data_IF_816789690758
#
_entry.id   IF_816789690758
#
_cell.length_a   1.000
_cell.length_b   1.000
_cell.length_c   1.000
_cell.angle_alpha   90.00
_cell.angle_beta   90.00
_cell.angle_gamma   90.00
#
_symmetry.space_group_name_H-M   'P 1'
#
loop_
_entity.id
_entity.type
_entity.pdbx_description
1 polymer ?
#
# COMPACT_ATOMS: atom_id res chain seq x y z
N UNK A 1 -3.20 1.66 25.00
CA UNK A 1 -3.50 0.63 24.69
C UNK A 1 -2.78 1.52 23.14
N UNK A 2 -1.75 0.34 23.12
CA UNK A 2 -1.10 0.90 21.22
C UNK A 2 -1.29 -0.21 20.20
N UNK A 3 -1.13 0.21 19.07
CA UNK A 3 -1.03 -0.19 17.65
C UNK A 3 -0.82 -1.96 18.03
N UNK A 4 0.10 -1.94 18.38
CA UNK A 4 0.76 -3.37 19.08
C UNK A 4 -0.49 -4.49 19.85
N UNK A 5 -0.86 -3.85 20.47
CA UNK A 5 -2.02 -4.41 21.61
C UNK A 5 -3.15 -4.58 20.97
N UNK A 6 -3.26 -4.59 19.77
CA UNK A 6 -4.34 -4.78 19.21
C UNK A 6 -4.55 -5.95 18.50
N UNK A 7 -6.07 -7.22 18.96
CA UNK A 7 -5.77 -8.69 18.22
C UNK A 7 -6.30 -8.59 16.89
N UNK A 8 -6.63 -7.68 16.54
CA UNK A 8 -7.63 -7.65 15.29
C UNK A 8 -7.98 -8.73 14.91
N UNK A 9 -9.13 -9.33 15.97
CA UNK A 9 -9.74 -10.69 15.39
C UNK A 9 -11.25 -10.36 14.67
N UNK A 10 -11.64 -9.27 14.55
CA UNK A 10 -12.64 -9.18 13.16
C UNK A 10 -12.22 -9.92 11.96
N UNK A 11 -10.79 -10.04 11.53
CA UNK A 11 -10.73 -10.58 10.23
C UNK A 11 -10.99 -11.81 10.13
N UNK A 12 -11.34 -12.58 10.73
CA UNK A 12 -11.11 -13.71 11.04
C UNK A 12 -12.67 -14.14 10.76
N UNK A 13 -13.69 -13.46 10.82
CA UNK A 13 -15.18 -12.93 10.54
C UNK A 13 -15.61 -13.18 9.26
N UNK A 14 -14.32 -13.18 8.05
CA UNK A 14 -14.34 -13.13 6.84
C UNK A 14 -13.27 -14.37 6.31
N UNK A 15 -13.71 -14.56 4.61
CA UNK A 15 -12.77 -15.65 4.03
C UNK A 15 -11.10 -15.08 3.98
N UNK A 16 -10.51 -16.01 3.98
CA UNK A 16 -8.77 -15.81 3.48
C UNK A 16 -8.64 -15.53 2.54
N UNK A 17 -8.02 -15.15 1.46
CA UNK A 17 -8.03 -13.86 1.57
C UNK A 17 -9.58 -12.99 1.44
N UNK A 18 -9.84 -11.48 2.55
CA UNK A 18 -10.58 -10.88 2.71
C UNK A 18 -10.72 -10.16 1.19
N UNK A 19 -11.68 -10.33 0.59
CA UNK A 19 -11.99 -9.64 -0.94
C UNK A 19 -13.06 -8.29 -0.69
N UNK A 20 -12.56 -7.21 -0.77
CA UNK A 20 -13.44 -6.43 -1.13
C UNK A 20 -13.57 -5.68 -2.39
N UNK A 21 -15.03 -5.87 -3.21
CA UNK A 21 -15.21 -5.66 -4.33
C UNK A 21 -16.67 -4.84 -4.92
N UNK A 22 -16.11 -4.60 -5.81
CA UNK A 22 -17.53 -3.08 -6.05
C UNK A 22 -16.73 -2.03 -7.17
N UNK A 23 -17.93 -1.20 -7.40
CA UNK A 23 -17.74 -0.65 -8.46
C UNK A 23 -16.90 0.85 -7.65
N UNK A 24 -15.95 1.79 -8.65
CA UNK A 24 -15.54 2.76 -7.82
C UNK A 24 -16.21 3.31 -7.57
N UNK A 25 -17.46 3.95 -7.70
CA UNK A 25 -18.63 5.40 -7.49
C UNK A 25 -19.86 4.35 -7.70
N UNK A 26 -20.88 4.59 -6.57
CA UNK A 26 -22.01 4.22 -7.14
C UNK A 26 -22.44 5.61 -7.83
N UNK A 27 -23.57 5.28 -9.46
CA UNK A 27 -23.61 6.26 -10.56
C UNK A 27 -25.51 6.02 -10.63
N UNK A 28 -25.79 4.59 -9.91
CA UNK A 28 -27.59 4.88 -9.94
C UNK A 28 -27.58 3.11 -9.42
N UNK A 29 -28.95 2.86 -9.31
CA UNK A 29 -29.29 1.78 -8.36
C UNK A 29 -29.18 0.59 -9.56
N UNK A 30 -29.98 0.94 -10.81
CA UNK A 30 -29.21 -0.37 -11.42
C UNK A 30 -27.63 -0.61 -11.88
N UNK A 31 -27.18 0.14 -11.61
CA UNK A 31 -25.96 -0.06 -11.77
C UNK A 31 -25.25 -0.82 -10.28
N UNK A 32 -25.43 -0.43 -9.47
CA UNK A 32 -24.90 -0.72 -7.70
C UNK A 32 -25.43 -2.65 -7.57
N UNK A 33 -27.08 -3.18 -8.95
CA UNK A 33 -27.56 -3.86 -7.93
C UNK A 33 -26.90 -5.05 -8.97
N UNK A 34 -27.06 -5.04 -10.36
CA UNK A 34 -26.28 -5.13 -11.36
C UNK A 34 -25.25 -5.83 -11.19
N UNK A 35 -23.92 -4.83 -10.98
CA UNK A 35 -22.44 -4.90 -10.38
C UNK A 35 -22.87 -6.26 -9.11
N UNK A 36 -23.60 -5.94 -8.29
CA UNK A 36 -23.88 -7.33 -7.27
C UNK A 36 -24.02 -8.53 -7.22
N UNK A 37 -25.29 -8.54 -8.22
CA UNK A 37 -25.94 -9.30 -9.21
C UNK A 37 -24.63 -10.61 -9.78
N UNK A 38 -23.55 -9.78 -10.75
CA UNK A 38 -22.66 -10.51 -11.60
C UNK A 38 -21.96 -10.69 -10.74
N UNK A 39 -21.54 -10.30 -9.40
CA UNK A 39 -20.41 -10.92 -8.49
C UNK A 39 -20.57 -11.85 -7.70
N UNK A 40 -22.07 -11.93 -7.57
CA UNK A 40 -23.17 -12.95 -6.53
C UNK A 40 -22.56 -14.05 -7.73
N UNK A 41 -23.03 -13.85 -8.91
CA UNK A 41 -23.01 -15.14 -9.74
C UNK A 41 -21.55 -15.70 -10.56
N UNK A 42 -20.80 -14.48 -10.48
CA UNK A 42 -19.85 -15.15 -10.97
C UNK A 42 -18.88 -16.71 -9.88
N UNK A 43 -18.85 -16.71 -8.97
CA UNK A 43 -18.99 -17.73 -8.01
C UNK A 43 -17.67 -16.88 -7.30
N UNK A 44 -16.85 -15.64 -7.63
CA UNK A 44 -16.30 -15.49 -6.72
C UNK A 44 -16.49 -15.07 -5.08
N UNK A 45 -15.43 -15.35 -4.54
CA UNK A 45 -15.50 -15.42 -3.02
C UNK A 45 -14.99 -13.95 -2.30
N UNK A 46 -16.34 -13.11 -2.46
CA UNK A 46 -16.15 -11.48 -2.45
C UNK A 46 -16.87 -11.83 -0.40
N UNK A 47 -15.98 -11.11 0.12
CA UNK A 47 -16.34 -10.81 1.53
C UNK A 47 -17.40 -9.33 1.86
N UNK A 48 -17.31 -8.76 0.90
CA UNK A 48 -17.87 -7.52 1.18
C UNK A 48 -18.18 -6.52 -0.27
N UNK A 49 -19.31 -6.19 -0.67
CA UNK A 49 -19.06 -5.24 -1.68
C UNK A 49 -18.95 -3.59 -1.52
N UNK A 50 -18.58 -3.15 -2.32
CA UNK A 50 -17.75 -1.71 -2.36
C UNK A 50 -18.40 -0.52 -2.95
N UNK A 51 -18.41 0.23 -2.88
CA UNK A 51 -19.09 1.58 -3.70
C UNK A 51 -18.30 2.79 -3.16
N UNK A 52 -18.00 3.52 -3.48
CA UNK A 52 -17.61 4.95 -3.72
C UNK A 52 -19.16 5.84 -3.33
N UNK A 53 -19.44 6.07 -2.28
CA UNK A 53 -20.89 7.10 -2.23
C UNK A 53 -20.45 8.51 -2.29
N UNK A 54 -19.31 8.97 -1.87
CA UNK A 54 -18.87 10.33 -1.78
C UNK A 54 -17.23 10.03 -2.77
N UNK A 55 -17.38 10.93 -3.38
CA UNK A 55 -15.91 11.37 -4.31
C UNK A 55 -14.94 12.25 -4.21
N UNK A 56 -13.90 12.52 -3.56
CA UNK A 56 -13.09 13.78 -3.40
C UNK A 56 -12.40 14.21 -5.10
N UNK A 57 -12.80 15.14 -5.73
CA UNK A 57 -12.14 14.96 -6.47
C UNK A 57 -11.23 16.30 -6.54
N UNK A 58 -9.93 16.34 -7.67
CA UNK A 58 -8.86 17.37 -7.69
C UNK A 58 -9.01 18.29 -8.89
N UNK A 59 -10.08 17.79 -9.54
CA UNK A 59 -10.64 19.30 -10.71
C UNK A 59 -12.20 19.33 -10.42
N UNK A 60 -12.83 20.69 -10.12
CA UNK A 60 -13.88 20.46 -10.34
C UNK A 60 -14.55 20.84 -11.44
N UNK A 61 -16.11 20.83 -11.12
CA UNK A 61 -16.97 19.87 -11.99
C UNK A 61 -16.98 18.06 -12.25
N UNK A 62 -16.28 17.61 -11.97
CA UNK A 62 -16.01 16.46 -11.82
C UNK A 62 -17.14 15.50 -11.34
N UNK A 63 -17.66 14.16 -11.24
CA UNK A 63 -18.79 13.45 -10.62
C UNK A 63 -18.22 13.35 -9.36
N UNK A 64 -18.78 13.69 -8.43
CA UNK A 64 -18.31 13.47 -6.63
C UNK A 64 -19.34 12.61 -5.80
N UNK A 65 -20.24 11.90 -6.79
CA UNK A 65 -20.77 10.55 -6.27
C UNK A 65 -21.92 11.31 -6.14
N UNK A 66 -22.76 10.55 -5.84
CA UNK A 66 -24.73 10.84 -5.72
C UNK A 66 -24.90 10.90 -4.29
N UNK A 67 -23.93 10.84 -3.10
CA UNK A 67 -24.59 11.51 -1.59
C UNK A 67 -25.36 10.30 -1.43
N UNK A 68 -26.11 10.94 -0.36
CA UNK A 68 -26.52 9.75 0.28
C UNK A 68 -28.07 8.78 -0.25
N UNK A 69 -28.02 9.36 -0.96
CA UNK A 69 -29.15 8.21 -1.91
C UNK A 69 -28.59 6.90 -2.52
N UNK A 70 -27.12 6.94 -2.47
CA UNK A 70 -26.27 6.21 -2.71
C UNK A 70 -26.15 4.56 -1.68
N UNK A 71 -26.42 5.28 -0.33
CA UNK A 71 -26.68 4.48 0.92
C UNK A 71 -27.33 3.60 0.83
N UNK A 72 -28.83 4.02 -0.02
CA UNK A 72 -29.76 3.17 0.23
C UNK A 72 -29.43 2.28 -0.98
N UNK A 73 -28.74 2.37 -1.99
CA UNK A 73 -28.17 1.42 -2.92
C UNK A 73 -28.11 0.06 -2.03
N UNK A 74 -26.68 0.43 -1.29
CA UNK A 74 -25.86 -0.29 -0.74
C UNK A 74 -26.82 -1.01 0.29
N UNK A 75 -27.93 -0.52 1.14
CA UNK A 75 -28.44 -1.81 1.64
C UNK A 75 -29.33 -2.36 1.06
N UNK A 76 -29.87 -1.44 -0.22
CA UNK A 76 -30.78 -3.01 -1.28
C UNK A 76 -29.73 -4.05 -1.54
N UNK A 77 -28.55 -3.94 -2.16
CA UNK A 77 -27.18 -4.49 -2.28
C UNK A 77 -27.33 -5.98 -0.97
N UNK A 78 -27.21 -4.91 0.01
CA UNK A 78 -27.33 -6.23 1.36
C UNK A 78 -28.67 -6.76 1.51
N UNK A 79 -29.36 -6.60 0.99
CA UNK A 79 -30.23 -6.75 1.69
C UNK A 79 -30.83 -8.53 0.35
N UNK A 80 -30.60 -8.01 -1.10
CA UNK A 80 -30.87 -9.11 -2.03
C UNK A 80 -29.68 -9.78 -2.60
N UNK A 81 -28.50 -9.77 -2.15
CA UNK A 81 -27.54 -10.58 -2.41
C UNK A 81 -26.73 -10.73 -1.36
N UNK A 82 -26.90 -10.67 0.03
CA UNK A 82 -26.38 -10.70 1.33
C UNK A 82 -25.21 -10.60 1.57
N UNK A 83 -24.54 -9.55 0.83
CA UNK A 83 -23.33 -8.77 0.88
C UNK A 83 -23.11 -8.18 2.11
N UNK A 84 -21.84 -8.42 2.81
CA UNK A 84 -21.60 -7.24 3.28
C UNK A 84 -21.15 -5.80 3.04
N UNK A 85 -21.25 -4.63 3.12
CA UNK A 85 -21.22 -3.45 2.76
C UNK A 85 -20.07 -2.57 2.87
N UNK A 86 -19.41 -2.13 2.06
CA UNK A 86 -18.28 -1.00 2.28
C UNK A 86 -18.46 0.58 1.38
N UNK A 87 -17.85 1.33 2.52
CA UNK A 87 -18.00 2.63 1.78
C UNK A 87 -16.83 3.54 2.25
N UNK A 88 -16.35 4.41 1.32
CA UNK A 88 -15.40 5.55 1.86
C UNK A 88 -16.57 6.70 2.76
N UNK A 89 -15.73 7.21 3.57
CA UNK A 89 -15.91 8.30 4.61
C UNK A 89 -14.91 9.47 4.65
N UNK A 90 -15.25 10.71 4.63
CA UNK A 90 -14.69 11.45 4.64
C UNK A 90 -14.41 12.78 5.18
N UNK A 91 -15.42 12.71 6.56
CA UNK A 91 -15.56 13.56 7.54
C UNK A 91 -17.10 13.30 8.35
N UNK A 92 -17.24 13.81 9.33
CA UNK A 92 -18.12 13.68 10.38
C UNK A 92 -19.63 12.68 9.80
N UNK A 93 -19.62 13.71 9.06
CA UNK A 93 -21.15 13.71 8.63
C UNK A 93 -21.43 12.55 7.86
N UNK A 94 -20.45 11.97 6.98
CA UNK A 94 -20.80 10.80 5.78
C UNK A 94 -20.58 9.50 6.84
N UNK A 95 -19.62 9.56 7.93
CA UNK A 95 -19.40 8.87 9.33
C UNK A 95 -21.09 8.34 9.73
N UNK A 96 -21.75 9.23 10.17
CA UNK A 96 -23.13 8.96 10.44
C UNK A 96 -24.08 8.64 9.99
N UNK A 97 -23.63 9.03 8.51
CA UNK A 97 -24.81 8.97 7.24
C UNK A 97 -24.59 7.28 7.26
N UNK A 98 -23.37 6.81 7.21
CA UNK A 98 -23.19 5.50 6.79
C UNK A 98 -23.65 4.36 8.03
N UNK A 99 -23.49 4.70 8.78
CA UNK A 99 -23.88 4.24 10.29
C UNK A 99 -25.01 4.08 10.52
N UNK A 100 -25.77 4.78 10.25
CA UNK A 100 -27.39 4.85 10.27
C UNK A 100 -28.18 4.37 8.90
N UNK A 101 -26.94 4.15 7.85
CA UNK A 101 -27.47 2.99 6.67
C UNK A 101 -26.94 1.34 7.01
N UNK A 102 -26.22 1.25 8.29
CA UNK A 102 -26.14 0.12 8.34
C UNK A 102 -24.95 -0.61 7.56
N UNK A 103 -24.18 0.64 7.33
CA UNK A 103 -22.84 -0.17 6.48
C UNK A 103 -21.82 -0.81 6.92
N UNK A 104 -21.58 -1.70 6.67
CA UNK A 104 -20.75 -2.97 8.06
C UNK A 104 -19.20 -3.05 7.80
N UNK A 105 -18.57 -1.84 6.67
CA UNK A 105 -16.99 -1.71 6.63
C UNK A 105 -17.14 -0.03 6.17
N UNK A 106 -16.26 0.69 7.00
CA UNK A 106 -15.95 2.30 6.42
C UNK A 106 -14.20 2.30 6.19
N UNK A 107 -14.36 2.69 4.82
CA UNK A 107 -12.49 3.26 4.87
C UNK A 107 -12.56 4.71 5.02
N UNK A 108 -11.20 5.14 5.61
CA UNK A 108 -10.71 6.99 5.46
C UNK A 108 -10.24 6.64 4.02
N UNK A 109 -10.02 7.60 2.93
CA UNK A 109 -9.47 7.52 2.02
C UNK A 109 -8.07 8.57 2.14
N UNK A 110 -7.27 8.47 1.27
CA UNK A 110 -5.65 8.27 0.90
C UNK A 110 -5.59 10.18 1.07
N UNK A 111 -7.06 10.86 0.43
CA UNK A 111 -6.84 11.93 0.05
C UNK A 111 -7.12 12.72 2.20
N UNK A 112 -8.34 11.86 2.32
CA UNK A 112 -8.95 12.32 3.99
C UNK A 112 -7.15 11.86 5.14
N UNK A 113 -6.38 11.13 4.68
CA UNK A 113 -5.13 10.37 5.32
C UNK A 113 -3.94 11.42 5.67
N UNK A 114 -3.72 12.22 4.73
CA UNK A 114 -3.51 13.32 4.55
C UNK A 114 -3.32 14.57 5.62
N UNK A 115 -4.86 14.78 6.42
CA UNK A 115 -5.24 15.65 7.15
C UNK A 115 -5.27 15.07 8.15
N UNK A 116 -4.30 15.24 9.74
CA UNK A 116 -4.71 14.78 10.98
C UNK A 116 -5.77 15.57 11.42
N UNK A 117 -6.57 16.78 11.40
CA UNK A 117 -7.42 17.21 11.85
C UNK A 117 -8.48 16.39 10.77
N UNK A 118 -9.10 16.23 10.19
CA UNK A 118 -9.91 15.70 9.63
C UNK A 118 -9.85 13.94 9.77
N UNK A 119 -8.84 13.03 10.16
CA UNK A 119 -8.93 12.01 10.48
C UNK A 119 -9.36 12.06 11.69
N UNK A 120 -9.13 13.20 12.86
CA UNK A 120 -9.35 13.25 14.15
C UNK A 120 -11.18 13.72 13.99
N UNK A 121 -11.06 13.94 13.22
CA UNK A 121 -13.17 14.71 13.45
C UNK A 121 -14.02 12.94 12.83
N UNK A 122 -13.21 12.60 11.83
CA UNK A 122 -13.72 11.35 11.46
C UNK A 122 -13.41 10.06 12.76
N UNK A 123 -12.04 9.84 13.39
CA UNK A 123 -12.16 8.96 14.82
C UNK A 123 -13.37 9.58 15.85
N UNK A 124 -13.72 10.73 16.15
CA UNK A 124 -14.71 10.87 16.83
C UNK A 124 -16.10 10.50 17.01
N UNK A 125 -16.37 10.58 15.39
CA UNK A 125 -17.83 10.37 14.94
C UNK A 125 -17.73 8.99 14.80
N UNK A 126 -16.71 8.13 14.71
CA UNK A 126 -16.70 6.73 14.89
C UNK A 126 -16.94 6.18 16.36
N UNK A 127 -16.47 7.14 17.05
CA UNK A 127 -16.56 6.92 18.94
C UNK A 127 -17.89 5.40 18.81
N UNK A 128 -17.16 4.25 19.56
CA UNK A 128 -18.45 3.57 20.54
C UNK A 128 -19.28 2.70 19.21
N UNK A 129 -18.20 3.13 17.61
CA UNK A 129 -18.76 1.13 16.43
C UNK A 129 -17.78 0.28 17.08
N UNK A 130 -17.99 -1.13 16.56
CA UNK A 130 -17.29 -2.20 16.42
C UNK A 130 -17.23 -2.12 15.14
N UNK A 131 -17.57 -2.05 13.50
CA UNK A 131 -17.17 -1.67 12.73
C UNK A 131 -15.70 -1.72 12.30
N UNK A 132 -15.43 -2.25 11.54
CA UNK A 132 -14.01 -2.61 11.25
C UNK A 132 -13.63 -1.07 10.49
N UNK A 133 -12.71 -0.45 10.57
CA UNK A 133 -12.76 0.97 9.90
C UNK A 133 -11.07 0.83 8.73
N UNK A 134 -11.37 0.49 7.79
CA UNK A 134 -9.77 0.99 7.14
C UNK A 134 -8.91 1.77 6.66
N UNK A 135 -7.61 1.84 6.95
CA UNK A 135 -7.11 3.03 6.65
C UNK A 135 -6.21 3.17 5.19
N UNK A 136 -6.70 3.69 3.81
CA UNK A 136 -5.95 3.88 3.08
C UNK A 136 -4.24 5.17 3.59
N UNK A 137 -3.42 4.20 2.96
CA UNK A 137 -2.10 4.69 2.85
C UNK A 137 -2.58 6.58 2.28
N UNK A 138 -1.64 7.33 3.00
CA UNK A 138 -1.62 9.23 2.39
C UNK A 138 -0.97 8.82 0.78
N UNK A 139 -1.25 9.74 0.24
CA UNK A 139 -0.74 10.12 -1.34
C UNK A 139 0.58 10.05 -1.11
N UNK A 140 1.17 10.96 -0.13
CA UNK A 140 2.19 11.37 -0.39
C UNK A 140 2.99 10.12 0.85
N UNK A 141 4.36 10.09 0.14
CA UNK A 141 5.11 8.61 0.77
C UNK A 141 5.37 8.59 2.22
N UNK A 142 4.62 8.93 2.79
CA UNK A 142 4.59 9.36 4.53
C UNK A 142 3.93 8.07 5.46
N UNK A 143 4.82 7.47 5.80
CA UNK A 143 4.45 6.22 6.73
C UNK A 143 4.23 6.60 8.51
N UNK A 144 4.49 7.68 8.72
CA UNK A 144 3.78 8.46 10.21
C UNK A 144 2.77 8.82 9.99
N UNK A 145 2.26 9.75 8.49
CA UNK A 145 1.05 10.21 8.64
C UNK A 145 -0.28 9.00 8.79
N UNK A 146 0.56 7.69 8.20
CA UNK A 146 -0.77 6.51 7.86
C UNK A 146 -0.10 5.85 9.26
N UNK A 147 0.33 5.75 10.21
CA UNK A 147 0.60 5.65 11.82
C UNK A 147 -0.60 5.98 12.16
N UNK A 148 -0.07 7.41 12.57
CA UNK A 148 -0.65 8.48 13.09
C UNK A 148 -2.77 8.69 12.85
N UNK A 149 -2.62 8.28 11.60
CA UNK A 149 -4.29 8.08 11.40
C UNK A 149 -5.22 6.97 12.10
N UNK A 150 -3.83 5.85 12.12
CA UNK A 150 -4.28 4.29 12.88
C UNK A 150 -4.65 4.84 14.39
N UNK A 151 -3.40 5.39 14.94
CA UNK A 151 -3.56 6.02 16.48
C UNK A 151 -4.76 6.97 16.63
N UNK A 152 -4.68 7.22 15.62
CA UNK A 152 -6.11 9.04 15.93
C UNK A 152 -7.72 8.06 16.27
N UNK A 153 -8.05 6.94 15.29
CA UNK A 153 -8.81 5.63 15.69
C UNK A 153 -9.05 4.67 17.17
N UNK A 154 -7.74 4.34 17.32
CA UNK A 154 -7.39 3.86 18.38
C UNK A 154 -7.39 4.60 19.66
N UNK A 155 -6.99 6.03 20.07
CA UNK A 155 -7.34 7.46 20.69
C UNK A 155 -8.78 7.31 20.92
N UNK A 156 -9.64 7.21 20.37
CA UNK A 156 -11.15 7.15 20.07
C UNK A 156 -11.84 5.83 20.73
N UNK A 157 -10.85 4.57 20.90
CA UNK A 157 -11.60 3.21 21.17
C UNK A 157 -12.12 2.51 19.90
N UNK A 158 -11.63 2.83 19.30
CA UNK A 158 -11.73 1.94 17.72
C UNK A 158 -10.39 1.51 17.66
N UNK A 159 -10.93 -0.35 17.98
CA UNK A 159 -9.76 -1.06 18.03
C UNK A 159 -9.81 -2.27 16.82
N UNK A 160 -11.18 -2.69 16.18
CA UNK A 160 -11.40 -2.96 14.66
C UNK A 160 -10.17 -2.12 13.34
N UNK A 161 -8.82 -2.16 13.61
CA UNK A 161 -8.76 -1.64 12.28
C UNK A 161 -8.21 -2.49 11.25
N UNK A 162 -7.52 -1.74 9.97
CA UNK A 162 -6.64 -2.37 9.28
C UNK A 162 -6.57 -1.13 8.56
N UNK A 163 -5.31 -1.36 7.63
CA UNK A 163 -4.64 -0.34 6.86
C UNK A 163 -4.51 -0.97 5.12
N UNK A 164 -4.93 -0.21 4.23
CA UNK A 164 -4.81 -0.75 2.73
C UNK A 164 -3.83 0.43 2.19
N UNK A 165 -2.99 -0.36 1.03
CA UNK A 165 -1.64 -0.35 0.70
C UNK A 165 -2.25 0.35 -0.74
N UNK A 166 -2.55 1.37 -1.36
CA UNK A 166 -3.40 2.08 -2.51
C UNK A 166 -2.18 2.75 -3.52
N UNK A 167 -0.77 2.34 -2.91
CA UNK A 167 0.34 3.42 -3.57
C UNK A 167 0.21 5.15 -3.28
N UNK A 168 1.77 5.08 -3.98
CA UNK A 168 1.71 6.84 -3.13
C UNK A 168 1.87 7.79 -4.89
N UNK A 169 1.73 8.91 -4.93
CA UNK A 169 1.75 9.86 -5.94
C UNK A 169 3.38 10.01 -6.29
N UNK A 170 3.91 9.87 -7.05
CA UNK A 170 4.50 10.69 -7.67
C UNK A 170 5.02 11.64 -8.71
N UNK A 171 5.72 12.14 -9.05
CA UNK A 171 5.83 13.19 -10.20
C UNK A 171 6.48 12.66 -11.81
N UNK A 172 7.44 11.64 -11.38
CA UNK A 172 7.46 10.85 -12.34
C UNK A 172 6.89 10.05 -13.03
N UNK A 173 7.34 10.05 -14.63
CA UNK A 173 5.86 8.86 -15.29
C UNK A 173 6.61 7.69 -15.12
N UNK A 174 5.79 6.86 -14.48
CA UNK A 174 6.00 5.33 -14.75
C UNK A 174 4.78 4.36 -14.75
N UNK A 175 5.21 3.05 -14.81
CA UNK A 175 3.76 1.68 -15.39
C UNK A 175 2.96 2.32 -14.76
N UNK A 176 2.98 2.86 -13.42
CA UNK A 176 1.75 2.55 -12.29
C UNK A 176 1.19 4.08 -12.29
N UNK A 177 -0.12 4.54 -12.09
CA UNK A 177 -0.93 5.71 -11.45
C UNK A 177 -0.20 5.84 -10.16
N UNK A 178 -0.26 4.92 -9.35
CA UNK A 178 0.67 5.43 -7.73
C UNK A 178 1.42 4.40 -7.55
N UNK A 179 3.46 4.70 -7.24
CA UNK A 179 4.16 4.10 -7.25
C UNK A 179 3.81 3.04 -5.84
N UNK A 180 4.01 1.79 -5.66
CA UNK A 180 3.61 0.55 -4.79
C UNK A 180 4.85 1.34 -3.52
N UNK A 181 5.60 1.65 -3.48
CA UNK A 181 6.97 1.74 -2.59
C UNK A 181 6.75 0.74 -1.34
N UNK A 182 6.81 -0.62 -1.85
CA UNK A 182 6.57 -1.60 -1.42
C UNK A 182 7.58 -1.13 0.28
N UNK A 183 8.88 -0.73 0.27
CA UNK A 183 9.30 -0.81 1.40
C UNK A 183 8.88 -0.05 2.89
N UNK A 184 8.01 0.88 2.19
CA UNK A 184 6.84 1.55 3.22
C UNK A 184 5.85 0.90 3.68
N UNK A 185 5.30 0.14 2.84
CA UNK A 185 3.86 -0.51 3.30
C UNK A 185 4.74 -1.90 4.18
N UNK A 186 6.00 -2.82 3.65
CA UNK A 186 6.73 -4.05 4.55
C UNK A 186 6.90 -3.31 6.14
N UNK A 187 7.38 -1.85 6.02
CA UNK A 187 8.17 -1.37 7.26
C UNK A 187 6.83 -0.98 8.22
N UNK A 188 5.67 -0.50 7.47
CA UNK A 188 4.27 -0.81 7.98
C UNK A 188 4.06 -1.88 8.92
N UNK A 189 4.14 -3.26 7.90
CA UNK A 189 3.39 -4.13 8.51
C UNK A 189 4.53 -5.25 9.70
N UNK A 190 5.69 -4.63 9.42
CA UNK A 190 7.02 -5.16 10.43
C UNK A 190 6.91 -4.29 11.49
N UNK A 191 6.47 -3.00 11.69
CA UNK A 191 6.00 -2.55 12.97
C UNK A 191 4.46 -3.02 13.32
N UNK A 192 3.50 -3.12 12.68
CA UNK A 192 2.36 -3.48 13.52
C UNK A 192 2.08 -4.67 12.37
N UNK A 193 2.80 -6.39 13.09
CA UNK A 193 2.04 -7.46 12.29
C UNK A 193 1.11 -7.87 12.60
N UNK A 194 -0.14 -7.47 13.69
CA UNK A 194 -1.05 -7.68 13.90
C UNK A 194 -2.54 -7.15 13.13
N UNK A 195 -1.89 -5.79 12.42
CA UNK A 195 -2.81 -5.20 11.50
C UNK A 195 -2.80 -5.42 10.14
N UNK A 196 -4.42 -6.31 10.16
CA UNK A 196 -4.67 -6.75 8.60
C UNK A 196 -4.15 -5.60 7.40
N UNK A 197 -3.42 -6.13 6.46
CA UNK A 197 -3.09 -5.29 5.58
C UNK A 197 -3.36 -5.59 4.12
N UNK A 198 -4.11 -4.57 3.47
CA UNK A 198 -4.89 -5.24 2.21
C UNK A 198 -4.78 -4.10 0.76
N UNK A 199 -4.28 -4.88 -0.67
CA UNK A 199 -3.39 -4.03 -1.19
C UNK A 199 -5.13 -3.46 -2.44
N UNK A 200 -4.15 -2.58 -2.76
CA UNK A 200 -5.90 -1.83 -4.12
C UNK A 200 -4.71 -1.54 -4.85
N UNK A 201 -4.90 -2.96 -5.98
CA UNK A 201 -4.19 -2.59 -7.13
C UNK A 201 -4.68 -1.62 -8.31
N UNK A 202 -6.11 -1.61 -7.77
CA UNK A 202 -7.02 -0.45 -9.07
C UNK A 202 -6.34 0.99 -9.01
N UNK A 203 -5.87 1.20 -7.33
CA UNK A 203 -5.02 2.54 -7.53
C UNK A 203 -3.91 2.62 -7.79
N UNK A 204 -3.01 1.31 -7.62
CA UNK A 204 -2.01 1.05 -8.03
C UNK A 204 -1.28 1.95 -9.66
N UNK A 205 -2.27 0.61 -9.92
CA UNK A 205 -1.65 0.50 -11.62
C UNK A 205 -2.84 1.11 -12.65
N UNK A 206 -3.88 2.14 -11.87
CA UNK A 206 -4.82 2.96 -12.67
C UNK A 206 -4.95 2.57 -14.00
N UNK A 207 -4.71 0.98 -14.18
CA UNK A 207 -5.42 0.30 -15.68
C UNK A 207 -5.55 -1.11 -15.55
N UNK A 208 -6.06 -1.92 -16.02
CA UNK A 208 -6.58 -2.66 -16.03
C UNK A 208 -5.59 -4.55 -16.01
N UNK A 209 -4.79 -4.00 -16.93
CA UNK A 209 -3.41 -4.99 -17.32
C UNK A 209 -2.43 -5.49 -15.77
N UNK A 210 -2.31 -4.59 -15.46
CA UNK A 210 -1.36 -4.91 -14.25
C UNK A 210 -2.08 -5.44 -12.47
N UNK A 211 -3.29 -5.50 -12.48
CA UNK A 211 -4.22 -6.04 -11.38
C UNK A 211 -3.55 -7.14 -10.88
N UNK A 212 -3.65 -8.21 -11.42
CA UNK A 212 -3.17 -9.19 -11.10
C UNK A 212 -1.70 -8.97 -10.46
N UNK A 213 -0.73 -9.17 -11.17
CA UNK A 213 0.58 -9.09 -10.75
C UNK A 213 0.84 -8.17 -9.31
N UNK A 214 0.16 -6.73 -9.30
CA UNK A 214 -0.04 -6.41 -8.10
C UNK A 214 -0.68 -7.22 -7.03
N UNK A 215 -1.84 -7.57 -7.07
CA UNK A 215 -2.12 -8.45 -5.91
C UNK A 215 -1.67 -9.59 -5.67
N UNK A 216 -0.56 -10.22 -7.01
CA UNK A 216 -0.03 -11.43 -6.66
C UNK A 216 1.08 -10.82 -5.64
N UNK A 217 1.90 -9.72 -6.04
CA UNK A 217 3.09 -9.23 -4.87
C UNK A 217 2.74 -8.98 -3.81
N UNK A 218 1.63 -8.47 -3.53
CA UNK A 218 1.10 -8.46 -1.95
C UNK A 218 0.87 -9.85 -1.14
N UNK A 219 0.43 -10.83 -1.72
CA UNK A 219 -0.10 -12.08 -1.08
C UNK A 219 1.39 -12.88 -0.90
N UNK A 220 2.29 -12.36 -2.00
CA UNK A 220 3.49 -13.37 -1.54
C UNK A 220 4.09 -12.36 -0.46
N UNK A 221 3.65 -11.63 -0.40
CA UNK A 221 4.67 -10.65 1.38
C UNK A 221 3.09 -10.65 2.34
N UNK A 222 2.40 -11.37 2.32
CA UNK A 222 1.59 -11.98 3.11
C UNK A 222 0.65 -10.71 4.04
N UNK A 223 0.29 -10.27 2.64
CA UNK A 223 -1.04 -9.48 2.99
C UNK A 223 -2.45 -10.39 3.17
N UNK A 224 -3.58 -10.17 3.57
CA UNK A 224 -4.85 -10.63 4.64
C UNK A 224 -5.35 -10.29 3.25
N UNK A 225 -5.60 -9.38 2.55
CA UNK A 225 -6.83 -8.93 1.34
C UNK A 225 -6.63 -7.78 0.37
N UNK A 226 -7.91 -7.62 -0.35
CA UNK A 226 -7.45 -6.78 -1.52
C UNK A 226 -8.80 -5.86 -1.32
N UNK A 227 -8.68 -4.95 -1.85
CA UNK A 227 -9.67 -3.89 -2.37
C UNK A 227 -9.73 -3.46 -4.05
N UNK A 228 -10.72 -3.87 -4.61
CA UNK A 228 -11.12 -3.83 -5.90
C UNK A 228 -12.17 -3.64 -6.74
N UNK A 229 -11.73 -2.42 -7.48
CA UNK A 229 -12.68 -2.33 -8.43
C UNK A 229 -13.26 -2.59 -9.49
N UNK A 230 -14.44 -3.56 -9.23
CA UNK A 230 -15.39 -4.21 -10.30
C UNK A 230 -16.66 -3.10 -10.58
N UNK A 231 -17.09 -3.19 -11.92
CA UNK A 231 -18.25 -2.44 -12.77
C UNK A 231 -18.86 -3.22 -13.52
N UNK A 232 -19.60 -3.42 -13.82
CA UNK A 232 -21.24 -4.07 -14.85
C UNK A 232 -20.30 -3.99 -16.24
N UNK A 233 -20.04 -2.61 -16.40
CA UNK A 233 -19.75 -2.08 -17.50
C UNK A 233 -18.33 -0.82 -17.43
N UNK A 234 -17.74 -1.48 -17.26
CA UNK A 234 -16.37 -0.85 -16.67
C UNK A 234 -16.04 0.64 -17.77
N UNK A 235 -16.19 0.01 -19.18
CA UNK A 235 -15.77 1.15 -20.28
C UNK A 235 -17.05 2.55 -20.33
N UNK A 236 -18.18 2.42 -19.22
CA UNK A 236 -18.88 3.48 -19.46
C UNK A 236 -18.92 3.72 -18.09
N UNK A 237 -18.06 3.26 -17.15
CA UNK A 237 -18.33 4.20 -15.81
C UNK A 237 -17.87 5.85 -15.76
N UNK A 238 -18.68 6.34 -14.92
CA UNK A 238 -18.57 7.65 -14.47
C UNK A 238 -17.17 8.17 -13.77
N UNK A 239 -16.56 7.02 -13.47
CA UNK A 239 -15.48 7.49 -12.26
C UNK A 239 -14.62 5.95 -12.55
N UNK A 240 -13.01 6.60 -12.99
CA UNK A 240 -11.85 5.68 -13.04
C UNK A 240 -12.01 4.90 -14.23
N UNK A 241 -12.54 4.61 -14.81
CA UNK A 241 -12.97 3.80 -16.15
C UNK A 241 -12.37 2.77 -15.83
N UNK A 242 -10.47 3.29 -16.48
CA UNK A 242 -9.55 2.59 -17.32
C UNK A 242 -8.91 1.17 -16.10
N UNK A 243 -9.39 1.55 -15.17
CA UNK A 243 -8.63 0.58 -13.75
C UNK A 243 -9.79 -0.07 -12.97
N UNK A 244 -11.22 -0.19 -13.68
CA UNK A 244 -11.97 -1.33 -13.12
C UNK A 244 -12.53 -1.93 -13.81
N UNK A 245 -12.79 -3.42 -13.63
CA UNK A 245 -12.51 -5.03 -14.18
C UNK A 245 -14.20 -5.03 -14.28
N UNK A 246 -14.87 -6.40 -14.93
CA UNK A 246 -15.95 -6.49 -14.88
C UNK A 246 -15.71 -7.52 -13.89
N UNK A 247 -17.05 -8.37 -13.02
CA UNK A 247 -17.35 -9.43 -11.96
C UNK A 247 -16.22 -10.19 -12.62
N UNK A 248 -16.92 -11.10 -14.17
CA UNK A 248 -16.43 -12.12 -14.24
C UNK A 248 -14.72 -11.96 -14.56
N UNK A 249 -14.18 -11.14 -14.96
CA UNK A 249 -12.75 -10.81 -14.80
C UNK A 249 -12.28 -11.11 -13.27
N UNK A 250 -13.17 -10.30 -12.93
CA UNK A 250 -12.29 -10.31 -11.37
C UNK A 250 -12.17 -12.10 -10.68
N UNK A 251 -13.90 -12.37 -10.87
CA UNK A 251 -13.47 -13.84 -10.19
C UNK A 251 -12.49 -15.00 -10.91
N UNK A 252 -12.31 -14.50 -12.48
CA UNK A 252 -10.98 -15.11 -13.09
C UNK A 252 -9.51 -15.04 -12.06
N UNK A 253 -9.65 -13.27 -12.45
CA UNK A 253 -8.29 -12.84 -11.47
C UNK A 253 -7.92 -13.47 -9.93
N UNK A 254 -9.09 -13.58 -8.98
CA UNK A 254 -9.27 -14.16 -7.85
C UNK A 254 -8.83 -15.58 -7.60
N UNK A 255 -9.60 -16.35 -8.67
CA UNK A 255 -8.97 -17.94 -8.61
C UNK A 255 -8.08 -18.17 -9.41
N UNK A 256 -7.39 -17.05 -9.73
CA UNK A 256 -5.34 -17.62 -10.33
C UNK A 256 -4.94 -17.55 -9.57
N UNK A 257 -5.06 -16.58 -8.32
CA UNK A 257 -4.04 -15.99 -7.11
C UNK A 257 -3.75 -16.91 -6.26
N UNK A 258 -2.39 -17.30 -6.14
CA UNK A 258 -1.74 -17.91 -5.13
C UNK A 258 -1.78 -16.89 -3.60
N UNK A 259 -2.47 -17.62 -2.28
CA UNK A 259 -2.01 -16.95 -1.18
C UNK A 259 -1.40 -18.37 -0.86
N UNK A 260 -0.30 -17.14 -0.21
CA UNK A 260 1.24 -17.97 0.40
C UNK A 260 0.56 -17.64 2.06
N UNK A 261 1.26 -18.80 3.18
CA UNK A 261 1.24 -18.72 4.24
C UNK A 261 2.05 -18.59 4.82
N UNK A 262 2.01 -17.61 5.80
CA UNK A 262 3.03 -16.75 6.71
C UNK A 262 4.24 -18.20 7.93
N UNK A 263 3.54 -18.89 7.68
CA UNK A 263 4.59 -20.29 8.18
C UNK A 263 5.05 -21.01 7.51
N UNK A 264 6.19 -20.98 7.85
CA UNK A 264 7.43 -22.24 7.05
C UNK A 264 7.34 -23.58 7.84
N UNK A 265 6.30 -24.23 8.15
CA UNK A 265 6.26 -25.42 9.04
C UNK A 265 6.68 -26.58 7.81
N UNK A 266 7.65 -27.08 8.59
CA UNK A 266 8.03 -28.15 7.67
C UNK A 266 9.04 -27.97 6.77
N UNK A 267 9.87 -26.96 6.56
CA UNK A 267 11.26 -25.98 6.17
C UNK A 267 11.94 -25.40 7.14
N UNK A 268 11.45 -25.22 8.15
CA UNK A 268 12.33 -24.58 9.49
C UNK A 268 14.01 -24.95 8.97
N UNK A 269 14.60 -26.24 8.92
CA UNK A 269 15.54 -26.34 9.06
C UNK A 269 16.49 -26.00 7.39
N UNK A 270 15.66 -26.08 6.08
CA UNK A 270 16.23 -25.68 5.14
C UNK A 270 16.36 -24.59 4.40
N UNK A 271 15.12 -23.66 5.39
CA UNK A 271 15.03 -22.29 5.26
C UNK A 271 15.98 -21.68 6.01
N UNK A 272 16.32 -22.16 7.39
CA UNK A 272 17.22 -21.89 8.52
C UNK A 272 19.03 -21.63 8.36
N UNK A 273 19.48 -23.20 7.15
CA UNK A 273 20.51 -23.08 6.60
C UNK A 273 20.75 -21.61 5.55
N UNK A 274 19.43 -21.22 5.33
CA UNK A 274 20.13 -20.23 3.72
C UNK A 274 19.99 -19.41 4.61
N UNK A 275 19.24 -18.83 5.45
CA UNK A 275 18.93 -17.82 6.16
C UNK A 275 20.32 -17.27 7.19
N UNK A 276 21.33 -18.57 7.40
CA UNK A 276 22.44 -18.38 8.38
C UNK A 276 23.36 -17.89 6.96
N UNK A 277 23.56 -18.78 5.79
CA UNK A 277 24.70 -18.46 4.67
C UNK A 277 23.55 -17.03 4.60
N UNK A 278 22.84 -15.97 4.39
CA UNK A 278 22.44 -14.79 3.84
C UNK A 278 23.25 -14.07 5.19
N UNK A 279 22.64 -14.33 6.17
CA UNK A 279 23.70 -13.46 7.55
C UNK A 279 25.04 -13.50 7.14
N UNK A 280 25.76 -14.39 7.16
CA UNK A 280 27.18 -14.65 6.79
C UNK A 280 27.77 -13.41 5.79
N UNK A 281 27.29 -13.31 4.84
CA UNK A 281 27.34 -12.46 3.70
C UNK A 281 27.05 -11.17 4.09
N UNK A 282 25.77 -11.04 4.48
CA UNK A 282 25.53 -9.75 5.54
C UNK A 282 26.73 -8.74 6.11
N UNK A 283 27.45 -9.77 6.94
CA UNK A 283 28.36 -9.46 7.80
C UNK A 283 29.77 -9.19 6.84
N UNK A 284 29.70 -9.72 5.96
CA UNK A 284 30.98 -9.59 5.10
C UNK A 284 30.54 -8.68 4.20
N UNK A 285 29.76 -8.29 3.82
CA UNK A 285 29.29 -6.73 3.58
C UNK A 285 29.74 -5.70 4.08
N UNK A 286 29.02 -5.42 5.17
CA UNK A 286 29.02 -4.89 6.59
C UNK A 286 30.59 -4.80 6.86
N UNK A 287 31.63 -6.10 6.38
CA UNK A 287 33.28 -5.12 7.15
C UNK A 287 33.57 -4.84 5.51
N UNK A 288 33.43 -5.30 4.77
CA UNK A 288 33.68 -4.55 3.27
C UNK A 288 34.05 -3.39 3.19
N UNK A 289 32.42 -3.08 3.41
CA UNK A 289 31.76 -1.74 3.56
C UNK A 289 32.87 -0.88 4.23
N UNK A 290 32.78 -1.37 5.74
CA UNK A 290 33.83 -0.34 6.77
C UNK A 290 35.09 -0.02 6.20
N UNK A 291 35.79 -1.00 5.76
CA UNK A 291 36.89 -1.29 5.37
C UNK A 291 37.05 -0.13 4.03
N UNK A 292 36.31 0.15 3.13
CA UNK A 292 36.06 0.60 2.10
C UNK A 292 36.23 2.49 3.02
N UNK A 293 34.79 2.40 4.12
CA UNK A 293 34.86 4.12 4.38
C UNK A 293 36.59 4.20 5.06
N UNK A 294 37.33 3.26 5.75
CA UNK A 294 38.77 3.70 6.60
C UNK A 294 39.37 4.01 5.33
N UNK A 295 39.14 3.98 3.82
CA UNK A 295 40.00 3.66 3.20
C UNK A 295 39.72 5.12 2.18
N UNK A 296 38.06 5.96 2.32
CA UNK A 296 37.70 7.17 1.88
C UNK A 296 38.12 8.42 2.91
N UNK A 297 38.04 7.85 4.35
CA UNK A 297 38.76 9.14 5.28
C UNK A 297 40.20 9.45 5.17
N UNK A 298 41.19 8.28 4.57
CA UNK A 298 42.15 8.92 4.06
C UNK A 298 42.42 9.19 2.95
N UNK A 299 41.77 9.14 1.57
CA UNK A 299 41.30 10.04 0.78
C UNK A 299 41.28 11.44 1.37
N UNK A 300 40.59 11.56 2.19
CA UNK A 300 39.50 12.64 3.07
C UNK A 300 40.67 13.84 3.33
N UNK A 301 41.72 12.86 3.85
CA UNK A 301 43.16 13.55 4.52
C UNK A 301 43.84 14.16 3.42
N UNK A 302 44.14 13.28 2.25
CA UNK A 302 44.97 13.31 1.16
C UNK A 302 44.37 14.71 1.03
N UNK A 303 43.38 14.91 0.45
CA UNK A 303 42.57 15.71 -0.19
C UNK A 303 42.76 17.34 0.59
N UNK A 304 42.16 17.02 1.50
CA UNK A 304 42.62 18.10 2.45
C UNK A 304 43.66 19.09 2.53
N UNK A 305 44.94 17.71 2.57
CA UNK A 305 46.04 18.79 2.76
C UNK A 305 46.78 19.36 1.48
N UNK A 306 45.87 18.90 0.65
CA UNK A 306 46.69 19.27 -0.89
C UNK A 306 45.18 20.24 -1.65
N UNK A 307 44.41 20.96 -0.75
CA UNK A 307 43.38 21.51 -1.62
C UNK A 307 42.38 21.00 -2.46
N UNK A 308 42.20 19.68 -2.51
CA UNK A 308 41.26 19.17 -3.81
C UNK A 308 39.94 18.83 -3.12
N UNK A 309 38.84 19.27 -4.83
CA UNK A 309 37.49 19.03 -4.29
C UNK A 309 37.28 17.47 -3.83
N UNK A 310 36.53 17.55 -2.75
CA UNK A 310 35.74 15.82 -2.71
C UNK A 310 35.39 15.34 -3.62
N UNK A 311 34.30 15.77 -4.39
CA UNK A 311 33.61 15.39 -5.68
C UNK A 311 34.65 15.56 -6.79
N UNK A 312 34.37 14.40 -7.66
CA UNK A 312 35.47 13.91 -8.64
C UNK A 312 34.59 13.36 -10.07
N UNK A 313 33.51 13.92 -10.59
CA UNK A 313 32.92 13.64 -11.49
C UNK A 313 33.35 12.37 -12.24
N UNK A 314 34.87 12.50 -12.65
CA UNK A 314 35.05 11.52 -13.58
C UNK A 314 35.11 10.34 -12.93
N UNK A 315 35.61 10.70 -11.74
CA UNK A 315 35.89 8.94 -10.51
C UNK A 315 34.40 8.32 -10.75
N UNK A 316 34.06 8.92 -10.13
CA UNK A 316 32.17 9.00 -10.28
C UNK A 316 31.86 8.34 -11.73
N UNK A 317 32.16 8.89 -12.83
CA UNK A 317 31.55 8.28 -14.15
C UNK A 317 32.58 6.26 -14.33
N UNK A 318 33.33 5.89 -13.79
CA UNK A 318 34.33 5.10 -13.99
C UNK A 318 33.41 4.40 -13.15
N UNK A 319 32.99 4.68 -11.57
CA UNK A 319 32.64 3.68 -10.88
C UNK A 319 31.28 3.19 -11.43
N UNK A 320 30.28 3.74 -11.84
CA UNK A 320 28.97 3.95 -12.04
C UNK A 320 28.84 2.55 -13.22
N UNK A 321 29.65 3.13 -14.46
CA UNK A 321 30.11 2.36 -15.61
C UNK A 321 30.75 1.06 -15.45
N UNK A 322 31.95 0.75 -14.29
CA UNK A 322 32.21 -0.27 -13.45
C UNK A 322 30.83 -1.21 -13.04
N UNK A 323 30.25 -0.64 -12.05
CA UNK A 323 29.32 -1.24 -11.82
C UNK A 323 28.01 -1.92 -12.39
N UNK A 324 27.68 -0.94 -13.64
CA UNK A 324 26.70 -1.38 -14.23
C UNK A 324 27.24 -2.57 -15.22
N UNK A 325 28.42 -2.65 -15.85
CA UNK A 325 28.82 -4.16 -16.20
C UNK A 325 28.64 -4.96 -15.49
N UNK A 326 29.40 -4.70 -14.34
CA UNK A 326 29.06 -5.94 -13.41
C UNK A 326 27.96 -6.63 -13.10
N UNK A 327 27.01 -5.57 -12.74
CA UNK A 327 25.52 -6.06 -12.71
C UNK A 327 25.24 -6.87 -13.86
N UNK A 328 25.25 -6.75 -15.04
CA UNK A 328 25.04 -7.55 -16.23
C UNK A 328 25.47 -8.80 -16.62
N UNK A 329 26.90 -8.73 -15.71
CA UNK A 329 27.37 -10.20 -15.89
C UNK A 329 27.21 -11.07 -14.72
N UNK A 330 26.29 -10.79 -13.54
CA UNK A 330 25.89 -11.54 -12.71
C UNK A 330 24.25 -11.42 -12.32
N UNK A 331 23.66 -11.40 -13.34
CA UNK A 331 22.27 -11.14 -13.44
C UNK A 331 21.88 -10.60 -12.46
N UNK A 332 21.96 -9.32 -12.07
CA UNK A 332 21.61 -8.37 -11.06
C UNK A 332 20.97 -7.39 -11.55
N UNK A 333 19.85 -6.38 -11.33
CA UNK A 333 19.27 -5.32 -11.90
C UNK A 333 20.26 -4.55 -12.00
N UNK A 334 20.17 -3.47 -13.29
CA UNK A 334 21.09 -2.12 -13.00
C UNK A 334 20.67 -1.39 -12.21
N UNK A 335 19.57 -0.90 -12.02
CA UNK A 335 18.73 -0.30 -11.17
C UNK A 335 19.22 -0.29 -9.51
N UNK A 336 18.75 -2.06 -8.96
CA UNK A 336 19.67 -2.53 -7.45
C UNK A 336 21.15 -1.39 -7.25
N UNK A 337 21.52 -2.12 -8.58
CA UNK A 337 23.25 -1.79 -8.64
C UNK A 337 23.87 -0.32 -8.55
N UNK A 338 22.56 0.21 -8.90
CA UNK A 338 22.99 1.85 -9.33
C UNK A 338 22.61 2.58 -7.44
N UNK A 339 21.60 2.06 -6.91
CA UNK A 339 21.36 2.77 -5.85
C UNK A 339 22.03 1.97 -4.82
N UNK A 340 22.34 0.95 -5.24
CA UNK A 340 23.80 0.55 -3.75
C UNK A 340 24.65 1.43 -4.00
N UNK A 341 25.23 1.60 -5.24
CA UNK A 341 26.41 2.34 -5.49
C UNK A 341 26.24 3.64 -5.12
N UNK A 342 25.32 4.27 -5.21
CA UNK A 342 24.86 5.72 -4.89
C UNK A 342 24.96 6.14 -3.26
N UNK A 343 24.23 5.19 -2.90
CA UNK A 343 24.50 4.86 -1.56
C UNK A 343 25.54 5.28 -0.42
N UNK A 344 26.63 4.02 -1.62
CA UNK A 344 28.00 3.95 -0.93
C UNK A 344 28.64 5.44 -1.12
N UNK A 345 28.41 5.95 -2.74
CA UNK A 345 29.04 7.39 -2.78
C UNK A 345 29.18 8.46 -1.76
N UNK A 346 27.31 8.76 -1.39
CA UNK A 346 27.09 9.88 -0.48
C UNK A 346 27.56 9.39 0.54
N UNK A 347 27.50 8.29 1.45
CA UNK A 347 28.73 7.88 2.35
C UNK A 347 29.94 8.44 2.28
N UNK A 348 30.73 8.20 1.34
CA UNK A 348 31.98 8.14 1.29
C UNK A 348 32.13 9.86 1.33
N UNK A 349 30.79 10.55 0.76
CA UNK A 349 31.30 12.36 0.67
C UNK A 349 30.56 12.66 2.41
N UNK A 350 30.25 11.98 2.72
CA UNK A 350 30.07 12.44 3.61
C UNK A 350 31.20 12.59 5.14
N UNK A 351 31.36 10.85 4.93
CA UNK A 351 32.62 10.32 5.29
C UNK A 351 34.06 11.69 5.17
N UNK A 352 34.21 12.07 4.40
CA UNK A 352 35.43 13.24 3.83
C UNK A 352 34.90 14.23 4.10
N UNK A 353 33.61 14.89 4.46
CA UNK A 353 33.13 16.17 4.66
C UNK A 353 33.45 16.62 6.24
N UNK A 354 33.61 15.29 7.00
CA UNK A 354 34.15 15.17 8.23
C UNK A 354 34.87 15.48 8.18
N UNK A 355 36.22 15.03 7.80
CA UNK A 355 37.20 15.02 7.72
C UNK A 355 38.08 16.66 7.53
N UNK A 356 37.49 17.51 6.36
CA UNK A 356 37.83 18.64 5.37
C UNK A 356 36.75 19.79 6.85
N UNK A 357 36.09 19.96 7.56
CA UNK A 357 35.39 20.56 8.72
C UNK A 357 36.07 20.41 10.01
N UNK A 358 36.49 18.94 10.46
CA UNK A 358 37.52 19.00 11.67
C UNK A 358 36.78 18.68 12.39
N UNK A 359 35.46 17.65 12.18
CA UNK A 359 34.15 16.68 12.80
C UNK A 359 34.90 15.63 13.83
#
# INVERSE_FOLDING_TARGET
MNLNELKNDWINDFANPMIIAGPCSAESESQMLETARRLKESGAEISAFRAGIWKPRTKPNGFEGVGVIGLNWLKKVKEEYGFKTATEVANAHHVFAALEADVDILWIGARSTVNPFTVQEIAQALRGTNKPILVKNPVNPDLALWIGALERLLGQGIENVGAIHRGFSTYQKTKYRNIPNWQIALDFKNQFPNIPLFIDPSHICGNRTGLAGVAQEAFNVGYQGAIIESHEDPDNAWSDASQQITPEVLADMIGNLQIRNSGISGYEDEMGKHRTLISDMDFQLIELLSQRMKISEKIGTLKKENNIAIFQPERWKVITEYANQKASETGMSQEFIEKVFKAIHEESIEVQNGIMIDR
#
